data_IF_890053080902
#
_entry.id   IF_890053080902
#
_cell.length_a   1.000
_cell.length_b   1.000
_cell.length_c   1.000
_cell.angle_alpha   90.00
_cell.angle_beta   90.00
_cell.angle_gamma   90.00
#
_symmetry.space_group_name_H-M   'P 1'
#
loop_
_entity.id
_entity.type
_entity.pdbx_description
1 polymer ?
#
# COMPACT_ATOMS: atom_id res chain seq x y z
N UNK A 1 18.05 -21.29 -1.28
CA UNK A 1 17.37 -21.54 -2.79
C UNK A 1 16.07 -22.53 -2.24
N UNK A 2 15.45 -23.13 -1.14
CA UNK A 2 14.71 -24.13 -0.71
C UNK A 2 13.44 -24.25 -2.12
N UNK A 3 13.53 -23.20 -2.58
CA UNK A 3 12.17 -23.30 -4.09
C UNK A 3 12.69 -24.03 -5.25
N UNK A 4 14.02 -24.20 -5.43
CA UNK A 4 14.46 -24.51 -6.79
C UNK A 4 14.60 -23.35 -7.78
N UNK A 5 14.44 -22.40 -7.43
CA UNK A 5 14.57 -21.06 -8.00
C UNK A 5 16.01 -20.55 -7.90
N UNK A 6 16.34 -20.06 -9.55
CA UNK A 6 17.42 -19.17 -9.30
C UNK A 6 17.27 -17.63 -9.33
N UNK A 7 18.28 -16.98 -8.70
CA UNK A 7 17.64 -15.56 -8.24
C UNK A 7 18.58 -15.15 -9.71
N UNK A 8 18.11 -13.92 -9.93
CA UNK A 8 18.29 -13.05 -11.05
C UNK A 8 18.50 -11.84 -10.82
N UNK A 9 17.80 -11.05 -9.73
CA UNK A 9 17.64 -9.66 -9.02
C UNK A 9 17.33 -9.18 -8.15
N UNK A 10 17.86 -9.14 -6.98
CA UNK A 10 16.92 -8.25 -5.74
C UNK A 10 17.63 -6.79 -5.49
N UNK A 11 16.70 -6.20 -4.69
CA UNK A 11 16.79 -5.17 -4.32
C UNK A 11 15.73 -3.97 -3.91
N UNK A 12 16.30 -2.93 -3.34
CA UNK A 12 15.08 -2.26 -2.69
C UNK A 12 14.61 -1.01 -3.93
N UNK A 13 13.60 -1.15 -3.91
CA UNK A 13 12.32 0.13 -4.95
C UNK A 13 12.02 1.26 -4.20
N UNK A 14 12.56 1.99 -3.61
CA UNK A 14 11.87 3.32 -3.30
C UNK A 14 10.90 4.10 -4.42
N UNK A 15 9.12 4.35 -4.14
CA UNK A 15 8.55 4.72 -4.89
C UNK A 15 7.72 5.64 -4.06
N UNK A 16 7.10 6.53 -4.45
CA UNK A 16 6.23 7.92 -4.50
C UNK A 16 4.75 7.40 -5.13
N UNK A 17 3.76 7.74 -4.61
CA UNK A 17 2.64 7.57 -4.87
C UNK A 17 2.14 9.12 -4.25
N UNK A 18 0.84 9.83 -4.98
CA UNK A 18 0.26 10.73 -4.69
C UNK A 18 -1.09 10.61 -5.44
N UNK A 19 -1.94 11.81 -4.35
CA UNK A 19 -3.03 11.78 -4.33
C UNK A 19 -3.82 13.06 -4.33
N UNK A 20 -5.12 13.21 -5.11
CA UNK A 20 -5.25 14.34 -5.43
C UNK A 20 -5.98 14.75 -4.05
N UNK A 21 -6.43 13.62 -3.49
CA UNK A 21 -7.44 13.43 -1.66
C UNK A 21 -7.50 12.36 -0.79
N UNK A 22 -7.72 12.40 -0.21
CA UNK A 22 -7.98 11.78 0.76
C UNK A 22 -8.53 10.37 0.38
N UNK A 23 -9.66 10.48 -0.05
CA UNK A 23 -10.91 9.78 -0.34
C UNK A 23 -10.20 8.98 -1.80
N UNK A 24 -9.95 9.43 -2.78
CA UNK A 24 -8.73 8.94 -3.70
C UNK A 24 -7.85 7.93 -2.98
N UNK A 25 -7.29 8.37 -2.46
CA UNK A 25 -5.93 7.49 -1.90
C UNK A 25 -7.02 6.14 -0.70
N UNK A 26 -7.64 6.45 -0.41
CA UNK A 26 -8.30 5.20 0.69
C UNK A 26 -9.10 4.07 -0.66
N UNK A 27 -9.65 4.68 -1.46
CA UNK A 27 -10.06 3.71 -2.05
C UNK A 27 -9.01 2.79 -2.78
N UNK A 28 -7.88 3.66 -3.01
CA UNK A 28 -7.05 2.39 -3.85
C UNK A 28 -6.62 1.37 -2.94
N UNK A 29 -6.46 1.93 -1.11
CA UNK A 29 -5.87 0.68 -0.51
C UNK A 29 -7.19 -0.17 -0.09
N UNK A 30 -8.40 0.58 -0.12
CA UNK A 30 -9.49 -1.19 0.17
C UNK A 30 -9.47 -1.80 -0.99
N UNK A 31 -9.28 -1.46 -2.02
CA UNK A 31 -9.25 -2.24 -3.07
C UNK A 31 -7.74 -3.47 -2.88
N UNK A 32 -6.83 -3.07 -2.16
CA UNK A 32 -6.19 -3.71 -2.11
C UNK A 32 -6.28 -5.34 -1.41
N UNK A 33 -5.79 -6.68 -1.67
CA UNK A 33 -6.09 -7.77 -1.04
C UNK A 33 -6.03 -7.74 0.87
N UNK A 34 -4.87 -7.04 1.47
CA UNK A 34 -5.16 -6.89 2.89
C UNK A 34 -6.37 -6.30 3.41
N UNK A 35 -6.30 -5.30 2.83
CA UNK A 35 -8.31 -4.51 3.13
C UNK A 35 -9.06 -5.64 2.85
N UNK A 36 -9.31 -5.71 1.85
CA UNK A 36 -10.43 -6.93 1.74
C UNK A 36 -10.60 -7.97 2.76
N UNK A 37 -9.40 -8.41 3.03
CA UNK A 37 -9.23 -9.20 4.15
C UNK A 37 -9.46 -8.69 5.33
N UNK A 38 -9.21 -7.54 5.39
CA UNK A 38 -9.86 -6.40 6.86
C UNK A 38 -11.68 -6.57 7.03
N UNK A 39 -12.11 -5.87 5.85
CA UNK A 39 -12.87 -5.68 5.92
C UNK A 39 -13.91 -7.25 5.56
N UNK A 40 -14.00 -7.90 5.54
CA UNK A 40 -14.19 -9.36 5.83
C UNK A 40 -14.17 -9.62 7.39
N UNK A 41 -13.61 -9.32 7.75
CA UNK A 41 -13.60 -9.48 9.49
C UNK A 41 -14.07 -8.36 10.56
N UNK A 42 -13.76 -7.43 9.79
CA UNK A 42 -14.33 -6.50 10.52
C UNK A 42 -15.11 -5.08 9.86
N UNK A 43 -15.64 -5.37 9.00
CA UNK A 43 -16.68 -4.46 7.95
C UNK A 43 -15.97 -3.41 7.26
N UNK A 44 -16.45 -2.85 6.45
CA UNK A 44 -15.94 -1.82 5.53
C UNK A 44 -15.83 -0.26 6.02
N UNK A 45 -16.75 -0.03 7.01
CA UNK A 45 -17.03 1.34 7.54
C UNK A 45 -15.89 1.47 8.59
N UNK A 46 -15.75 0.49 9.80
CA UNK A 46 -14.72 0.31 10.57
C UNK A 46 -13.23 0.37 9.80
N UNK A 47 -13.11 -0.54 8.60
CA UNK A 47 -11.72 -0.51 8.05
C UNK A 47 -11.57 0.98 7.30
N UNK A 48 -12.61 1.71 6.88
CA UNK A 48 -12.54 3.11 6.04
C UNK A 48 -11.90 3.91 7.45
N UNK A 49 -12.68 4.15 7.92
CA UNK A 49 -12.50 5.07 9.33
C UNK A 49 -10.74 4.89 9.76
N UNK A 50 -10.52 3.45 9.65
CA UNK A 50 -9.46 3.97 10.78
C UNK A 50 -8.11 3.95 9.49
N UNK A 51 -8.14 3.33 8.16
CA UNK A 51 -7.84 3.41 7.26
C UNK A 51 -7.38 5.28 6.96
N UNK A 52 -8.56 5.59 7.42
CA UNK A 52 -8.82 7.37 6.56
C UNK A 52 -7.96 7.95 7.64
N UNK A 53 -8.07 7.85 9.29
CA UNK A 53 -7.09 8.10 10.30
C UNK A 53 -5.42 7.69 10.08
N UNK A 54 -5.53 6.56 9.63
CA UNK A 54 -3.93 6.60 9.45
C UNK A 54 -3.45 7.24 8.55
N UNK A 55 -4.01 7.48 7.69
CA UNK A 55 -3.24 8.37 6.03
C UNK A 55 -3.97 9.68 6.28
N UNK A 56 -4.63 10.84 7.44
CA UNK A 56 -4.63 12.09 7.49
C UNK A 56 -3.12 12.52 7.83
N UNK A 57 -2.12 11.68 8.37
CA UNK A 57 -0.88 12.55 8.27
C UNK A 57 0.08 12.47 6.95
N UNK A 58 -0.64 12.04 6.31
CA UNK A 58 0.27 11.96 4.79
C UNK A 58 -0.01 13.07 3.92
N UNK A 59 -1.30 14.19 4.57
CA UNK A 59 -1.46 15.46 4.23
C UNK A 59 -0.79 16.66 3.68
N UNK A 60 -0.44 16.54 2.94
CA UNK A 60 0.63 18.19 2.39
C UNK A 60 0.25 19.11 2.30
N UNK A 61 0.62 20.38 2.21
CA UNK A 61 0.12 21.79 2.68
C UNK A 61 -0.83 22.44 1.51
N UNK A 62 -0.60 21.64 0.74
CA UNK A 62 -1.55 21.92 -0.74
C UNK A 62 -2.95 20.54 -0.53
N UNK A 63 -3.10 20.16 0.12
CA UNK A 63 -4.11 19.01 0.69
C UNK A 63 -4.26 17.90 -0.23
N UNK A 64 -3.01 17.65 -0.69
CA UNK A 64 -2.97 16.39 -1.89
C UNK A 64 -2.23 15.54 -0.85
N UNK A 65 -2.28 14.45 -0.94
CA UNK A 65 -1.64 13.13 -0.12
C UNK A 65 -0.39 12.35 -1.02
N UNK A 66 0.63 12.40 0.04
CA UNK A 66 1.81 11.21 -0.56
C UNK A 66 2.09 10.55 0.57
N UNK A 67 2.69 9.98 -0.68
CA UNK A 67 3.12 8.58 0.28
C UNK A 67 4.65 8.13 -0.35
N UNK A 68 5.80 7.99 0.44
CA UNK A 68 7.19 7.69 0.05
C UNK A 68 7.62 6.10 1.14
N UNK A 69 7.85 5.36 0.29
CA UNK A 69 7.60 3.82 0.80
C UNK A 69 9.30 3.10 -0.07
N UNK A 70 9.60 1.99 0.61
CA UNK A 70 10.41 1.03 -0.11
C UNK A 70 10.11 -0.07 0.22
N UNK A 71 10.27 -1.14 -0.87
CA UNK A 71 9.76 -2.39 -0.95
C UNK A 71 10.70 -3.19 -1.19
N UNK A 72 11.12 -4.45 -0.53
CA UNK A 72 12.51 -5.16 -1.05
C UNK A 72 11.82 -5.94 -2.10
N UNK A 73 12.02 -6.15 -3.23
CA UNK A 73 12.01 -7.14 -4.52
C UNK A 73 13.07 -8.60 -4.92
N UNK A 74 12.28 -9.48 -5.33
CA UNK A 74 13.13 -10.60 -5.48
C UNK A 74 12.70 -10.54 -6.97
N UNK A 75 13.37 -10.77 -8.28
CA UNK A 75 13.04 -12.23 -9.51
C UNK A 75 14.25 -13.10 -9.45
N UNK A 76 13.43 -14.06 -9.54
CA UNK A 76 13.89 -15.42 -9.79
C UNK A 76 13.12 -15.84 -10.99
N UNK A 77 13.72 -17.07 -11.77
CA UNK A 77 13.25 -17.94 -12.22
C UNK A 77 13.39 -19.47 -12.29
N UNK A 78 12.78 -20.41 -12.37
CA UNK A 78 12.44 -21.68 -12.27
C UNK A 78 14.30 -22.50 -13.53
#
# INVERSE_FOLDING_TARGET
>A
TEAGLTLKEAGYLQFREEYPNLETMARGYLAAAPFVRAIRAAGEEAVREALTEALRPLETSTGRYRLEDEVRYLIATA
#
